data_IF_597602197592
#
_entry.id   IF_597602197592
#
_cell.length_a   1.000
_cell.length_b   1.000
_cell.length_c   1.000
_cell.angle_alpha   90.00
_cell.angle_beta   90.00
_cell.angle_gamma   90.00
#
_symmetry.space_group_name_H-M   'P 1'
#
loop_
_entity.id
_entity.type
_entity.pdbx_description
1 polymer ?
#
# COMPACT_ATOMS: atom_id res chain seq x y z
N UNK A 1 -32.79 -18.47 -25.14
CA UNK A 1 -32.12 -18.52 -24.11
C UNK A 1 -33.00 -17.98 -23.03
N UNK A 2 -33.56 -18.88 -22.04
CA UNK A 2 -34.69 -18.81 -21.01
C UNK A 2 -33.83 -17.65 -19.78
N UNK A 3 -34.44 -17.05 -19.60
CA UNK A 3 -33.83 -15.73 -18.34
C UNK A 3 -33.85 -16.67 -17.17
N UNK A 4 -33.98 -17.43 -16.65
CA UNK A 4 -34.26 -18.36 -16.16
C UNK A 4 -32.76 -19.53 -15.93
N UNK A 5 -32.46 -19.79 -17.19
CA UNK A 5 -31.05 -20.01 -17.47
C UNK A 5 -29.70 -18.91 -17.60
N UNK A 6 -30.22 -17.86 -17.63
CA UNK A 6 -29.21 -16.89 -17.58
C UNK A 6 -28.83 -16.41 -16.24
N UNK A 7 -30.03 -16.11 -15.65
CA UNK A 7 -30.00 -16.18 -13.53
C UNK A 7 -29.05 -17.31 -13.33
N UNK A 8 -29.22 -18.65 -13.56
CA UNK A 8 -28.59 -20.01 -12.95
C UNK A 8 -26.75 -19.23 -13.66
N UNK A 9 -26.79 -19.11 -14.31
CA UNK A 9 -25.55 -18.78 -15.13
C UNK A 9 -24.72 -18.15 -14.29
N UNK A 10 -25.45 -16.70 -14.53
CA UNK A 10 -24.81 -15.85 -13.37
C UNK A 10 -24.48 -16.00 -11.94
N UNK A 11 -25.18 -16.82 -11.49
CA UNK A 11 -25.30 -16.99 -9.82
C UNK A 11 -23.93 -18.34 -9.78
N UNK A 12 -24.19 -18.89 -10.69
CA UNK A 12 -22.87 -19.98 -10.92
C UNK A 12 -21.24 -19.43 -11.16
N UNK A 13 -21.35 -18.43 -12.06
CA UNK A 13 -20.12 -17.41 -11.83
C UNK A 13 -19.88 -17.11 -10.73
N UNK A 14 -20.77 -15.94 -10.25
CA UNK A 14 -20.14 -15.26 -8.66
C UNK A 14 -19.98 -16.74 -7.90
N UNK A 15 -20.27 -17.45 -7.32
CA UNK A 15 -19.92 -18.60 -6.66
C UNK A 15 -18.50 -19.18 -6.95
N UNK A 16 -17.96 -19.19 -8.39
CA UNK A 16 -16.62 -19.83 -8.60
C UNK A 16 -16.07 -18.34 -8.35
N UNK A 17 -16.44 -17.08 -8.26
CA UNK A 17 -15.73 -16.09 -8.12
C UNK A 17 -15.40 -16.16 -7.16
N UNK A 18 -16.60 -15.90 -5.90
CA UNK A 18 -16.21 -16.12 -4.65
C UNK A 18 -14.93 -17.50 -4.11
N UNK A 19 -15.24 -18.19 -4.52
CA UNK A 19 -14.04 -18.97 -3.87
C UNK A 19 -12.61 -19.07 -4.65
N UNK A 20 -12.88 -18.48 -5.59
CA UNK A 20 -11.15 -18.26 -6.64
C UNK A 20 -11.05 -16.34 -5.45
N UNK A 21 -12.30 -15.83 -5.14
CA UNK A 21 -10.98 -14.79 -3.93
C UNK A 21 -10.82 -15.70 -2.81
N UNK A 22 -11.69 -16.42 -2.10
CA UNK A 22 -11.04 -16.76 -1.30
C UNK A 22 -9.92 -17.89 -1.35
N UNK A 23 -9.82 -18.45 -2.20
CA UNK A 23 -8.07 -19.08 -2.58
C UNK A 23 -6.90 -18.42 -2.38
N UNK A 24 -7.51 -17.12 -3.26
CA UNK A 24 -5.74 -15.93 -3.51
C UNK A 24 -5.82 -15.82 -2.34
N UNK A 25 -7.03 -15.18 -1.17
CA UNK A 25 -6.79 -14.52 0.22
C UNK A 25 -5.67 -15.40 0.93
N UNK A 26 -6.15 -16.97 0.77
CA UNK A 26 -5.55 -17.75 1.67
C UNK A 26 -4.24 -18.01 1.09
N UNK A 27 -4.20 -17.84 -0.02
CA UNK A 27 -2.61 -18.16 -0.61
C UNK A 27 -1.44 -16.91 -0.31
N UNK A 28 -2.71 -15.91 -0.39
CA UNK A 28 -1.68 -14.41 0.12
C UNK A 28 -1.15 -14.80 1.58
N UNK A 29 -2.30 -15.14 2.15
CA UNK A 29 -1.65 -15.48 3.93
C UNK A 29 -0.63 -16.60 3.96
N UNK A 30 -0.56 -17.49 3.06
CA UNK A 30 -0.16 -18.78 3.38
C UNK A 30 1.79 -17.91 3.14
N UNK A 31 1.72 -17.46 1.55
CA UNK A 31 2.84 -16.60 1.29
C UNK A 31 3.33 -15.85 2.33
N UNK A 32 2.31 -14.81 2.93
CA UNK A 32 3.45 -13.79 3.73
C UNK A 32 3.61 -14.30 4.90
N UNK A 33 2.94 -15.44 5.70
CA UNK A 33 3.54 -16.32 7.02
C UNK A 33 4.85 -16.92 6.00
N UNK A 34 5.52 -17.16 5.34
CA UNK A 34 6.29 -17.61 4.76
C UNK A 34 7.76 -16.78 4.86
N UNK A 35 7.41 -15.44 3.63
CA UNK A 35 8.41 -14.71 3.59
C UNK A 35 7.52 -13.18 3.76
N UNK A 36 7.53 -12.42 4.00
CA UNK A 36 6.78 -11.48 3.74
C UNK A 36 7.24 -10.58 2.66
N UNK A 37 8.57 -10.43 2.88
CA UNK A 37 9.55 -9.41 1.54
C UNK A 37 9.40 -9.68 0.75
N UNK A 38 9.37 -11.12 0.36
CA UNK A 38 9.18 -11.74 -1.14
C UNK A 38 7.48 -11.74 -1.85
N UNK A 39 6.60 -12.01 -0.48
CA UNK A 39 4.92 -12.31 -0.92
C UNK A 39 4.83 -10.10 -1.59
N UNK A 40 5.25 -9.35 -0.64
CA UNK A 40 5.21 -8.17 -1.34
C UNK A 40 6.18 -7.91 -2.53
N UNK A 41 6.80 -8.37 -2.88
CA UNK A 41 7.44 -8.29 -4.43
C UNK A 41 6.65 -8.91 -5.47
N UNK A 42 6.23 -10.28 -4.79
CA UNK A 42 5.34 -10.95 -5.90
C UNK A 42 3.79 -10.07 -6.35
N UNK A 43 3.57 -9.35 -4.84
CA UNK A 43 2.13 -8.29 -5.08
C UNK A 43 2.36 -7.62 -6.06
N UNK A 44 3.61 -6.55 -6.78
CA UNK A 44 3.80 -5.55 -6.76
C UNK A 44 4.46 -5.76 -8.20
N UNK A 45 5.03 -6.99 -8.06
CA UNK A 45 5.60 -7.53 -9.89
C UNK A 45 4.63 -7.15 -11.39
N UNK A 46 5.16 -6.89 -11.97
CA UNK A 46 4.62 -6.69 -13.43
C UNK A 46 4.30 -7.90 -13.62
N UNK A 47 3.16 -8.60 -14.24
CA UNK A 47 2.50 -10.01 -15.10
C UNK A 47 2.36 -9.24 -16.61
N UNK A 48 3.36 -9.79 -17.10
CA UNK A 48 3.78 -10.21 -18.62
C UNK A 48 2.58 -10.52 -19.08
N UNK A 49 2.17 -11.46 -18.65
CA UNK A 49 0.85 -12.30 -19.07
C UNK A 49 -0.32 -11.53 -19.32
N UNK A 50 -0.52 -10.98 -18.38
CA UNK A 50 -1.41 -9.99 -17.73
C UNK A 50 -1.61 -8.62 -18.09
N UNK A 51 -1.34 -8.00 -19.23
CA UNK A 51 -1.27 -7.01 -19.57
C UNK A 51 -0.30 -5.98 -18.94
N UNK A 52 0.62 -6.86 -18.52
CA UNK A 52 2.03 -5.78 -17.58
C UNK A 52 1.02 -5.54 -15.99
N UNK A 53 0.17 -5.87 -16.07
CA UNK A 53 -0.53 -5.57 -14.53
C UNK A 53 0.25 -5.74 -13.15
N UNK A 54 0.10 -5.78 -12.39
CA UNK A 54 0.60 -6.15 -10.89
C UNK A 54 -0.71 -7.09 -10.17
N UNK A 55 -0.70 -7.74 -9.77
CA UNK A 55 -1.20 -8.26 -8.28
C UNK A 55 -2.47 -7.20 -7.88
N UNK A 56 -1.64 -6.50 -7.20
CA UNK A 56 -2.40 -5.63 -6.80
C UNK A 56 -3.57 -4.70 -7.78
N UNK A 57 -2.90 -4.29 -8.82
CA UNK A 57 -3.93 -3.81 -9.71
C UNK A 57 -5.12 -4.52 -10.41
N UNK A 58 -4.73 -6.08 -10.66
CA UNK A 58 -6.02 -6.78 -10.92
C UNK A 58 -6.73 -7.13 -9.65
N UNK A 59 -6.36 -7.62 -8.64
CA UNK A 59 -7.23 -7.07 -7.04
C UNK A 59 -8.10 -6.04 -7.14
N UNK A 60 -7.90 -5.04 -7.39
CA UNK A 60 -8.19 -3.60 -7.38
C UNK A 60 -9.27 -3.71 -8.90
N UNK A 61 -9.00 -4.07 -9.98
CA UNK A 61 -9.98 -4.44 -11.47
C UNK A 61 -11.31 -5.13 -11.03
N UNK A 62 -11.04 -6.20 -9.82
CA UNK A 62 -11.72 -7.28 -9.83
C UNK A 62 -12.36 -7.20 -8.06
N UNK A 63 -12.14 -5.43 -8.04
CA UNK A 63 -13.10 -5.42 -6.72
C UNK A 63 -13.17 -5.91 -5.54
N UNK A 64 -11.67 -6.89 -5.31
CA UNK A 64 -11.65 -7.89 -4.25
C UNK A 64 -11.34 -6.99 -3.06
N UNK A 65 -12.30 -6.66 -1.91
CA UNK A 65 -11.93 -6.11 -1.14
C UNK A 65 -11.36 -7.21 -0.20
N UNK A 66 -11.58 -8.50 0.17
CA UNK A 66 -10.88 -9.00 0.83
C UNK A 66 -9.46 -9.44 0.96
N UNK A 67 -8.77 -9.09 -0.82
CA UNK A 67 -7.87 -9.12 -0.78
C UNK A 67 -6.79 -7.90 -0.43
N UNK A 68 -7.88 -6.67 -0.43
CA UNK A 68 -6.97 -5.17 -0.26
C UNK A 68 -6.99 -4.92 1.27
N UNK A 69 -7.68 -5.54 1.72
CA UNK A 69 -7.56 -5.67 3.21
C UNK A 69 -6.77 -6.31 4.03
N UNK A 70 -5.97 -7.15 3.17
CA UNK A 70 -5.05 -8.22 3.92
C UNK A 70 -3.89 -7.05 5.03
N UNK A 71 -3.18 -7.31 5.53
CA UNK A 71 -2.13 -6.85 6.44
C UNK A 71 -0.87 -6.60 5.08
N UNK A 72 -0.83 -7.44 4.27
CA UNK A 72 0.58 -7.30 3.39
C UNK A 72 -0.16 -6.48 2.67
N UNK A 73 -0.51 -6.23 2.35
CA UNK A 73 -1.62 -5.06 1.29
C UNK A 73 -1.62 -3.80 1.62
N UNK A 74 -2.29 -3.63 2.79
CA UNK A 74 -1.98 -2.76 3.62
C UNK A 74 -0.80 -2.05 4.07
N UNK A 75 0.57 -3.20 4.56
CA UNK A 75 1.81 -2.74 4.63
C UNK A 75 2.48 -2.29 3.60
N UNK A 76 2.10 -2.62 2.03
CA UNK A 76 2.76 -1.84 1.30
C UNK A 76 1.83 -0.61 0.60
N UNK A 77 0.56 -0.83 0.79
CA UNK A 77 -0.13 0.70 0.89
C UNK A 77 0.37 1.83 1.74
N UNK A 78 0.64 1.19 3.19
CA UNK A 78 0.83 2.33 3.98
C UNK A 78 2.45 3.19 3.73
N UNK A 79 3.75 1.86 3.15
CA UNK A 79 4.91 2.28 2.78
C UNK A 79 4.79 3.63 1.79
N UNK A 80 3.94 3.39 0.54
CA UNK A 80 3.53 3.81 -0.74
C UNK A 80 3.44 5.76 0.03
N UNK A 81 2.27 5.57 1.13
CA UNK A 81 1.79 6.64 1.50
C UNK A 81 2.96 7.74 2.18
N UNK A 82 3.75 6.68 2.74
CA UNK A 82 4.93 7.25 3.87
C UNK A 82 5.83 7.69 2.46
N UNK A 83 5.80 7.06 1.62
CA UNK A 83 7.08 7.62 0.40
C UNK A 83 8.52 7.65 1.18
N UNK A 84 9.36 8.40 0.82
CA UNK A 84 10.92 8.32 1.35
C UNK A 84 10.54 8.17 3.03
N UNK A 85 9.77 8.62 3.48
CA UNK A 85 9.19 9.28 5.09
C UNK A 85 9.73 7.19 5.71
N UNK A 86 10.55 7.32 6.21
CA UNK A 86 10.46 5.92 7.76
C UNK A 86 8.75 5.95 8.28
N UNK A 87 8.48 5.23 8.13
CA UNK A 87 7.52 4.85 9.16
C UNK A 87 7.90 4.70 10.85
N UNK A 88 7.40 5.88 11.63
CA UNK A 88 8.14 5.48 12.92
C UNK A 88 6.79 5.82 13.86
N UNK A 89 6.68 5.16 15.57
CA UNK A 89 5.38 5.30 16.03
C UNK A 89 5.34 7.01 16.67
N UNK A 90 6.23 7.70 15.83
CA UNK A 90 5.58 9.16 16.61
C UNK A 90 5.87 10.10 15.23
N UNK A 91 5.68 9.11 13.96
CA UNK A 91 6.33 10.19 12.86
C UNK A 91 5.28 11.25 12.62
N UNK A 92 3.65 10.58 12.83
CA UNK A 92 2.37 11.58 12.33
C UNK A 92 2.24 12.49 13.82
N UNK A 93 2.67 12.27 14.70
CA UNK A 93 2.94 13.37 15.82
C UNK A 93 3.65 14.58 15.18
N UNK A 94 5.03 14.05 14.97
CA UNK A 94 6.30 14.68 14.59
C UNK A 94 5.68 15.75 13.11
N UNK A 95 5.26 15.03 12.30
CA UNK A 95 4.51 15.59 10.89
C UNK A 95 3.36 16.77 11.41
N UNK A 96 2.44 16.19 12.47
CA UNK A 96 1.48 17.32 12.76
C UNK A 96 2.21 18.29 13.55
N UNK A 97 3.01 18.02 14.14
CA UNK A 97 3.45 19.41 14.78
C UNK A 97 4.62 20.59 14.37
N UNK A 98 5.27 19.86 13.07
CA UNK A 98 5.51 20.90 12.38
C UNK A 98 4.74 21.89 11.32
N UNK A 99 3.79 21.13 11.21
CA UNK A 99 2.57 21.52 9.88
C UNK A 99 1.56 22.63 11.03
N UNK A 100 1.80 22.27 12.40
CA UNK A 100 0.91 23.44 13.26
C UNK A 100 1.86 24.59 13.88
N UNK A 101 3.45 24.14 13.79
CA UNK A 101 4.38 25.37 13.27
C UNK A 101 4.23 26.29 12.67
N UNK A 102 4.18 25.60 11.34
CA UNK A 102 3.98 26.15 10.10
C UNK A 102 3.18 27.36 10.20
N UNK A 103 1.86 26.66 10.59
CA UNK A 103 0.64 27.42 10.87
C UNK A 103 0.26 28.74 11.69
N UNK A 104 1.23 28.91 12.70
CA UNK A 104 1.35 28.92 13.66
C UNK A 104 2.50 29.85 14.07
N UNK A 105 3.19 30.95 13.13
CA UNK A 105 4.03 31.43 13.22
C UNK A 105 4.76 32.35 13.89
N UNK A 106 3.96 32.32 15.77
CA UNK A 106 4.47 33.17 16.54
C UNK A 106 4.88 31.73 17.55
N UNK A 107 4.40 30.85 17.08
CA UNK A 107 5.18 29.55 17.96
C UNK A 107 6.11 28.65 17.00
N UNK A 108 6.58 28.90 15.60
CA UNK A 108 7.75 28.64 15.28
C UNK A 108 9.29 28.78 15.88
N UNK A 109 9.40 29.88 16.68
CA UNK A 109 10.53 30.08 18.02
C UNK A 109 10.47 29.17 18.33
N UNK A 110 9.43 29.15 19.55
CA UNK A 110 9.05 27.74 20.40
C UNK A 110 9.26 26.34 20.08
N UNK A 111 8.89 26.51 19.10
CA UNK A 111 9.35 24.95 18.38
C UNK A 111 10.27 24.59 17.92
N UNK A 112 11.08 25.67 17.10
CA UNK A 112 12.64 25.69 16.90
C UNK A 112 13.67 25.91 18.18
N UNK A 113 13.20 26.14 19.15
CA UNK A 113 14.06 26.56 20.51
C UNK A 113 13.96 25.04 21.29
N UNK A 114 12.27 24.77 21.41
CA UNK A 114 12.45 23.35 21.86
C UNK A 114 13.39 21.74 21.07
N UNK A 115 13.54 22.39 20.12
CA UNK A 115 14.12 21.29 19.34
C UNK A 115 15.16 21.50 18.58
N UNK A 116 15.85 22.76 19.11
CA UNK A 116 17.42 23.24 18.75
C UNK A 116 18.28 22.25 19.53
N UNK A 117 17.62 21.68 21.08
CA UNK A 117 18.81 20.90 21.59
C UNK A 117 18.68 19.37 21.11
N UNK A 118 17.93 19.00 20.26
CA UNK A 118 17.37 17.92 19.90
C UNK A 118 18.05 17.37 18.47
N UNK A 119 19.50 17.68 18.18
CA UNK A 119 19.85 17.84 16.66
C UNK A 119 20.06 16.16 15.93
N UNK A 120 19.32 15.19 16.86
CA UNK A 120 19.16 13.93 16.47
C UNK A 120 17.56 13.34 15.43
N UNK A 121 17.97 13.81 13.97
CA UNK A 121 17.19 13.15 12.93
C UNK A 121 15.66 12.84 13.58
N UNK A 122 14.82 14.24 13.68
CA UNK A 122 13.42 14.60 14.15
C UNK A 122 12.39 13.35 12.60
N UNK A 123 13.03 13.16 11.34
CA UNK A 123 12.57 12.53 10.73
C UNK A 123 13.41 11.80 10.15
N UNK A 124 13.18 10.80 9.98
CA UNK A 124 13.95 10.07 9.08
C UNK A 124 13.52 9.60 7.85
N UNK A 125 14.45 9.91 6.78
CA UNK A 125 14.02 9.13 5.48
C UNK A 125 14.57 8.15 5.08
N UNK A 126 13.68 7.57 4.22
CA UNK A 126 14.49 6.00 3.10
C UNK A 126 15.72 6.69 2.35
N UNK A 127 16.57 6.07 2.25
CA UNK A 127 17.59 5.94 1.51
C UNK A 127 17.49 6.09 -0.10
N UNK A 128 17.63 6.91 -1.05
CA UNK A 128 17.50 6.63 -2.28
C UNK A 128 17.07 5.22 -3.00
N UNK A 129 18.17 4.47 -2.69
CA UNK A 129 17.98 2.88 -3.08
C UNK A 129 16.91 2.52 -2.30
N UNK A 130 16.98 2.71 -1.51
CA UNK A 130 15.23 2.02 -0.60
C UNK A 130 14.64 2.65 -1.03
N UNK A 131 14.41 3.94 -1.71
CA UNK A 131 13.14 4.60 -2.21
C UNK A 131 13.24 3.72 -3.88
N UNK A 132 14.13 3.31 -4.32
CA UNK A 132 14.02 2.82 -6.09
C UNK A 132 13.98 1.54 -5.54
N UNK A 133 13.92 0.80 -5.00
CA UNK A 133 13.13 -0.59 -4.59
C UNK A 133 11.98 -0.35 -4.04
N UNK A 134 10.97 0.91 -4.06
CA UNK A 134 9.74 0.46 -3.62
C UNK A 134 9.25 0.45 -4.78
N UNK A 135 7.78 -0.47 -4.60
CA UNK A 135 6.85 0.00 -5.85
C UNK A 135 6.27 1.02 -6.34
N UNK A 136 6.38 1.27 -7.12
CA UNK A 136 5.78 2.71 -7.96
C UNK A 136 4.44 2.81 -8.31
N UNK A 137 3.85 4.31 -7.83
CA UNK A 137 2.44 4.29 -8.48
C UNK A 137 2.13 4.54 -9.98
N UNK A 138 0.98 4.19 -10.14
CA UNK A 138 0.48 4.49 -11.34
C UNK A 138 0.45 5.70 -12.02
N UNK A 139 0.66 7.10 -11.32
CA UNK A 139 1.27 8.60 -12.06
C UNK A 139 2.49 8.13 -12.24
N UNK A 140 3.27 7.92 -10.79
CA UNK A 140 4.53 7.56 -11.58
C UNK A 140 5.15 6.61 -12.45
N UNK A 141 4.22 5.65 -12.66
CA UNK A 141 4.81 4.91 -14.34
C UNK A 141 4.42 5.72 -15.35
N UNK A 142 3.32 6.46 -15.32
CA UNK A 142 3.01 7.20 -16.44
C UNK A 142 3.89 8.37 -16.85
N UNK A 143 4.73 8.79 -15.76
CA UNK A 143 5.89 10.50 -15.87
C UNK A 143 7.18 9.89 -16.44
N UNK A 144 7.52 8.51 -16.43
CA UNK A 144 8.31 7.88 -16.86
C UNK A 144 8.23 7.33 -18.49
#
# INVERSE_FOLDING_TARGET
MDVESETELIESIKTQEDDFEKLAVELQEHCYRHDSDQTRRILTYELRNFSSNTCLSLAQMCESKSFIAHPCTQAILSDLWYGGLRESRFVSAKVTLVLIGLLLLPFYPVIAMCFASSSSKFLEFKTREELSAQPQTWEEYLDE
#
